data_IF_602594240923
#
_entry.id   IF_602594240923
#
_cell.length_a   1.000
_cell.length_b   1.000
_cell.length_c   1.000
_cell.angle_alpha   90.00
_cell.angle_beta   90.00
_cell.angle_gamma   90.00
#
_symmetry.space_group_name_H-M   'P 1'
#
loop_
_entity.id
_entity.type
_entity.pdbx_description
1 polymer ?
#
# COMPACT_ATOMS: atom_id res chain seq x y z
N UNK A 1 12.13 8.82 -9.15
CA UNK A 1 13.61 8.08 -9.68
C UNK A 1 12.57 6.74 -10.12
N UNK A 2 12.85 6.64 -11.54
CA UNK A 2 11.65 5.47 -12.29
C UNK A 2 12.65 3.82 -11.22
N UNK A 3 11.64 3.10 -11.24
CA UNK A 3 12.30 2.06 -10.24
C UNK A 3 13.43 1.33 -10.45
N UNK A 4 14.28 1.59 -11.48
CA UNK A 4 15.58 1.36 -12.01
C UNK A 4 16.10 2.14 -11.27
N UNK A 5 16.29 3.83 -11.03
CA UNK A 5 16.78 4.64 -10.45
C UNK A 5 16.72 4.64 -8.92
N UNK A 6 15.70 4.06 -8.30
CA UNK A 6 15.49 3.49 -7.25
C UNK A 6 16.34 2.37 -6.75
N UNK A 7 16.36 1.53 -7.48
CA UNK A 7 16.86 0.50 -7.44
C UNK A 7 18.46 0.75 -7.27
N UNK A 8 18.66 1.26 -8.09
CA UNK A 8 20.65 2.05 -8.41
C UNK A 8 20.86 2.68 -6.83
N UNK A 9 20.23 3.77 -6.51
CA UNK A 9 20.63 4.32 -5.30
C UNK A 9 20.25 3.61 -4.31
N UNK A 10 19.58 2.55 -3.84
CA UNK A 10 19.58 1.45 -3.13
C UNK A 10 20.61 0.61 -2.63
N UNK A 11 20.95 0.21 -3.95
CA UNK A 11 22.49 -0.67 -3.94
C UNK A 11 23.30 0.14 -3.20
N UNK A 12 23.32 1.51 -4.08
CA UNK A 12 24.46 2.62 -3.23
C UNK A 12 24.69 2.67 -1.73
N UNK A 13 23.31 2.93 -0.97
CA UNK A 13 23.38 2.83 0.17
C UNK A 13 24.04 1.46 1.01
N UNK A 14 23.55 0.93 -0.08
CA UNK A 14 23.74 -1.20 0.66
C UNK A 14 25.46 -1.10 0.68
N UNK A 15 26.02 -0.09 -0.74
CA UNK A 15 28.09 -0.65 -0.60
C UNK A 15 28.06 0.36 1.04
N UNK A 16 27.27 1.29 1.79
CA UNK A 16 27.91 1.92 2.78
C UNK A 16 27.52 1.10 4.27
N UNK A 17 26.93 -0.21 4.12
CA UNK A 17 25.86 -0.33 5.11
C UNK A 17 27.24 -1.40 5.35
N UNK A 18 27.06 -2.16 6.58
CA UNK A 18 27.81 -3.38 7.33
C UNK A 18 27.40 -4.76 7.03
N UNK A 19 26.60 -4.58 5.86
CA UNK A 19 26.11 -5.95 5.44
C UNK A 19 26.36 -6.53 4.02
N UNK A 20 26.53 -7.61 4.26
CA UNK A 20 26.60 -8.62 2.87
C UNK A 20 25.47 -8.79 2.08
N UNK A 21 24.25 -8.83 2.50
CA UNK A 21 23.14 -8.62 1.47
C UNK A 21 22.21 -7.63 2.47
N UNK A 22 20.91 -7.69 1.46
CA UNK A 22 19.85 -6.56 2.07
C UNK A 22 18.53 -8.23 1.42
N UNK A 23 17.82 -8.11 2.90
CA UNK A 23 16.83 -9.62 2.42
C UNK A 23 15.66 -8.87 2.77
N UNK A 24 14.38 -8.76 1.85
CA UNK A 24 13.04 -8.02 1.34
C UNK A 24 12.26 -8.64 1.44
N UNK A 25 11.39 -8.97 2.50
CA UNK A 25 9.99 -9.83 2.03
C UNK A 25 8.82 -8.51 1.96
N UNK A 26 8.65 -7.44 2.13
CA UNK A 26 7.57 -6.50 2.04
C UNK A 26 7.12 -6.25 0.33
N UNK A 27 5.91 -6.71 -0.05
CA UNK A 27 5.74 -6.64 -1.76
C UNK A 27 5.72 -5.28 -1.66
N UNK A 28 5.13 -4.17 -1.15
CA UNK A 28 5.26 -2.72 -1.26
C UNK A 28 6.73 -2.76 -1.89
N UNK A 29 7.63 -2.95 -1.16
CA UNK A 29 9.44 -2.56 -0.65
C UNK A 29 9.49 -3.33 -2.06
N UNK A 30 9.38 -4.77 -2.50
CA UNK A 30 9.52 -5.08 -3.69
C UNK A 30 9.19 -4.07 -5.12
N UNK A 31 7.90 -4.14 -4.80
CA UNK A 31 7.42 -3.51 -6.13
C UNK A 31 7.84 -2.16 -6.36
N UNK A 32 8.35 -1.16 -5.02
CA UNK A 32 9.27 -0.37 -5.24
C UNK A 32 10.35 -0.39 -5.91
N UNK A 33 11.23 -1.38 -5.78
CA UNK A 33 12.80 -1.42 -6.00
C UNK A 33 12.82 -2.54 -7.50
N UNK A 34 10.97 -3.23 -8.24
CA UNK A 34 11.22 -3.69 -9.07
C UNK A 34 10.08 -3.38 -10.19
N UNK A 35 9.64 -3.90 -11.03
CA UNK A 35 8.48 -3.66 -12.05
C UNK A 35 7.56 -5.12 -11.36
N UNK A 36 7.83 -5.60 -10.31
CA UNK A 36 6.89 -7.20 -10.24
C UNK A 36 5.71 -6.63 -8.80
N UNK A 37 4.93 -6.97 -8.94
CA UNK A 37 3.79 -6.86 -8.26
C UNK A 37 3.16 -7.61 -7.87
N UNK A 38 3.04 -8.06 -6.46
CA UNK A 38 1.71 -9.28 -6.39
C UNK A 38 1.79 -9.55 -5.03
N UNK A 39 0.75 -10.07 -4.43
CA UNK A 39 -0.55 -10.08 -3.40
C UNK A 39 0.74 -11.94 -3.13
N UNK A 40 1.62 -12.23 -2.14
CA UNK A 40 1.65 -13.42 -2.04
C UNK A 40 0.74 -14.05 -1.50
N UNK A 41 -0.26 -13.59 -0.79
CA UNK A 41 -0.78 -14.31 0.23
C UNK A 41 -0.09 -14.90 1.63
N UNK A 42 -0.18 -16.23 2.58
CA UNK A 42 0.18 -17.01 3.25
C UNK A 42 1.63 -17.32 2.31
N UNK A 43 2.23 -17.26 1.23
CA UNK A 43 3.40 -18.07 0.98
C UNK A 43 4.63 -16.82 0.66
N UNK A 44 5.72 -17.52 1.04
CA UNK A 44 7.09 -17.11 1.22
C UNK A 44 7.80 -15.67 -0.25
N UNK A 45 7.44 -14.81 0.06
CA UNK A 45 8.15 -13.59 -1.17
C UNK A 45 8.98 -13.48 -0.56
N UNK A 46 10.11 -13.36 -1.18
CA UNK A 46 11.50 -12.56 -0.92
C UNK A 46 12.21 -12.34 -1.73
N UNK A 47 12.91 -10.82 -1.93
CA UNK A 47 14.38 -10.37 -2.72
C UNK A 47 14.95 -9.91 -2.14
N UNK A 48 16.41 -10.90 -2.27
CA UNK A 48 17.66 -10.66 -2.32
C UNK A 48 18.66 -9.70 -2.66
N UNK A 49 19.11 -8.68 -2.12
CA UNK A 49 19.97 -7.60 -3.00
C UNK A 49 21.26 -7.59 -2.30
N UNK A 50 22.56 -7.62 -3.16
CA UNK A 50 23.91 -7.06 -2.94
C UNK A 50 24.40 -6.28 -3.90
N UNK A 51 25.02 -5.32 -3.53
CA UNK A 51 26.23 -4.51 -4.13
C UNK A 51 26.78 -5.01 -4.97
N UNK A 52 26.77 -6.34 -4.92
CA UNK A 52 28.06 -6.84 -5.81
C UNK A 52 27.49 -8.04 -6.78
N UNK A 53 26.50 -8.61 -6.64
CA UNK A 53 25.89 -9.16 -7.16
C UNK A 53 24.34 -9.41 -7.98
N UNK A 54 23.84 -9.74 -8.82
CA UNK A 54 22.86 -9.53 -9.49
C UNK A 54 21.59 -10.31 -8.36
N UNK A 55 20.09 -9.47 -8.34
CA UNK A 55 19.49 -9.68 -7.25
C UNK A 55 19.01 -11.09 -7.50
N UNK A 56 18.32 -11.87 -6.41
CA UNK A 56 17.41 -12.65 -6.48
C UNK A 56 16.40 -12.42 -6.27
N UNK A 57 15.35 -12.85 -7.09
CA UNK A 57 13.60 -12.98 -6.30
C UNK A 57 13.26 -14.27 -6.57
N UNK A 58 12.56 -14.44 -5.11
CA UNK A 58 12.23 -15.69 -4.41
C UNK A 58 10.39 -15.51 -4.67
N UNK A 59 9.81 -16.53 -5.62
CA UNK A 59 8.46 -16.13 -5.62
C UNK A 59 7.72 -17.89 -5.50
N UNK A 60 6.29 -17.84 -5.07
CA UNK A 60 5.61 -19.31 -5.31
C UNK A 60 6.16 -19.36 -7.02
N UNK A 61 5.73 -20.94 -7.18
CA UNK A 61 5.86 -21.34 -8.58
C UNK A 61 5.00 -21.08 -9.56
N UNK A 62 3.43 -20.55 -8.73
CA UNK A 62 2.61 -20.06 -9.52
C UNK A 62 2.47 -18.65 -9.96
N UNK A 63 3.86 -18.15 -9.59
CA UNK A 63 4.09 -16.52 -9.93
C UNK A 63 5.35 -16.22 -10.41
N UNK A 64 6.16 -17.71 -10.72
CA UNK A 64 7.22 -17.35 -11.82
C UNK A 64 7.55 -16.97 -12.85
N UNK A 65 6.47 -17.22 -13.86
CA UNK A 65 6.55 -16.67 -15.62
C UNK A 65 6.73 -15.06 -15.05
N UNK A 66 5.72 -14.49 -13.95
CA UNK A 66 5.20 -13.15 -13.97
C UNK A 66 6.51 -12.72 -13.35
N UNK A 67 6.89 -12.78 -12.62
CA UNK A 67 8.58 -12.76 -11.48
C UNK A 67 9.23 -12.58 -13.33
N UNK A 68 9.28 -13.56 -13.95
CA UNK A 68 10.90 -13.37 -14.97
C UNK A 68 10.29 -12.73 -16.15
N UNK A 69 8.81 -12.47 -16.28
CA UNK A 69 8.92 -11.33 -17.42
C UNK A 69 8.71 -9.62 -16.67
N UNK A 70 8.56 -9.88 -15.78
CA UNK A 70 9.14 -8.30 -14.85
C UNK A 70 10.16 -7.70 -14.64
N UNK A 71 11.02 -8.84 -14.38
CA UNK A 71 12.44 -8.37 -14.28
C UNK A 71 13.47 -9.74 -14.48
N UNK A 72 13.36 -9.52 -16.47
CA UNK A 72 14.20 -10.76 -17.33
C UNK A 72 15.53 -10.56 -16.92
N UNK A 73 16.21 -9.87 -16.06
CA UNK A 73 17.79 -9.94 -15.51
C UNK A 73 17.94 -10.27 -14.01
N UNK A 74 16.94 -10.76 -13.49
CA UNK A 74 17.33 -10.92 -11.87
C UNK A 74 16.96 -12.61 -11.96
N UNK A 75 17.92 -13.26 -10.96
CA UNK A 75 17.96 -14.62 -10.34
C UNK A 75 16.21 -14.99 -9.94
N UNK A 76 15.51 -15.49 -10.79
CA UNK A 76 14.08 -15.94 -10.36
C UNK A 76 14.13 -17.78 -9.57
N UNK A 77 14.29 -17.29 -8.43
CA UNK A 77 13.92 -19.12 -7.67
C UNK A 77 12.39 -18.94 -7.55
N UNK A 78 12.49 -19.84 -7.59
CA UNK A 78 10.98 -20.55 -7.26
C UNK A 78 10.49 -22.33 -7.05
N UNK A 79 9.29 -22.26 -5.74
CA UNK A 79 9.01 -23.50 -4.91
C UNK A 79 7.40 -23.28 -5.28
N UNK A 80 7.34 -25.18 -5.65
CA UNK A 80 6.21 -25.94 -5.02
C UNK A 80 5.35 -25.65 -3.96
N UNK A 81 4.38 -25.75 -3.85
CA UNK A 81 3.45 -25.42 -2.73
C UNK A 81 3.92 -27.09 -1.41
N UNK A 82 4.81 -28.29 -2.58
CA UNK A 82 4.95 -28.95 -1.48
C UNK A 82 6.31 -29.15 -0.90
N UNK A 83 6.79 -28.25 -1.12
CA UNK A 83 8.22 -28.13 -0.68
C UNK A 83 8.80 -27.08 0.55
N UNK A 84 9.62 -27.15 0.53
CA UNK A 84 10.31 -26.68 2.45
C UNK A 84 10.82 -25.39 1.21
N UNK A 85 10.06 -23.99 1.35
CA UNK A 85 10.77 -22.83 0.84
C UNK A 85 11.85 -22.11 1.32
N UNK A 86 12.06 -22.37 2.90
CA UNK A 86 13.12 -21.77 3.38
C UNK A 86 14.25 -22.56 2.99
N UNK A 87 14.42 -24.10 2.81
CA UNK A 87 15.48 -24.61 2.21
C UNK A 87 16.03 -24.49 0.75
N UNK A 88 14.91 -24.03 0.21
CA UNK A 88 15.40 -23.76 -1.37
C UNK A 88 15.90 -22.21 -1.20
N UNK A 89 15.17 -21.09 -0.58
CA UNK A 89 15.80 -20.04 -0.39
C UNK A 89 17.38 -19.92 0.24
N UNK A 90 17.56 -20.29 1.33
CA UNK A 90 18.76 -20.20 2.18
C UNK A 90 19.48 -20.99 1.14
N UNK A 91 19.36 -21.82 0.38
CA UNK A 91 20.38 -22.73 -0.56
C UNK A 91 20.89 -21.88 -1.86
N UNK A 92 19.53 -21.17 -2.20
CA UNK A 92 19.73 -20.14 -3.81
C UNK A 92 20.83 -19.16 -2.96
N UNK A 93 20.26 -18.63 -1.95
CA UNK A 93 21.14 -17.30 -1.01
C UNK A 93 22.39 -17.79 -1.01
N UNK A 94 22.72 -18.93 -0.42
CA UNK A 94 24.24 -19.10 -0.31
C UNK A 94 24.79 -19.39 -1.18
N UNK A 95 24.18 -20.05 -2.18
CA UNK A 95 24.87 -20.10 -3.50
C UNK A 95 25.11 -19.09 -4.36
N UNK A 96 24.24 -17.83 -4.64
CA UNK A 96 24.91 -16.66 -5.36
C UNK A 96 25.67 -15.60 -4.35
N UNK A 97 25.11 -15.56 -3.38
CA UNK A 97 25.69 -14.43 -2.69
C UNK A 97 27.23 -14.69 -1.85
N UNK A 98 27.70 -16.41 -2.54
CA UNK A 98 28.96 -16.35 -1.75
C UNK A 98 28.84 -16.38 0.11
N UNK A 99 27.41 -17.12 0.39
CA UNK A 99 27.60 -17.95 1.89
C UNK A 99 27.26 -16.51 2.65
N UNK A 100 26.76 -15.35 2.62
CA UNK A 100 26.26 -14.22 3.41
C UNK A 100 26.22 -14.54 4.99
N UNK A 101 27.04 -13.66 5.56
CA UNK A 101 26.62 -13.81 7.22
C UNK A 101 25.90 -12.55 7.69
N UNK A 102 26.09 -11.53 6.85
CA UNK A 102 25.75 -10.15 7.94
C UNK A 102 24.72 -9.60 6.90
N UNK A 103 23.14 -9.48 7.32
CA UNK A 103 21.72 -9.12 6.67
C UNK A 103 21.48 -8.18 7.38
N UNK A 104 20.97 -7.21 6.43
CA UNK A 104 19.70 -6.33 6.24
C UNK A 104 18.96 -6.12 6.28
N UNK A 105 17.71 -6.08 6.96
CA UNK A 105 16.63 -6.63 6.68
C UNK A 105 15.39 -5.55 7.48
N UNK A 106 14.48 -5.42 6.60
CA UNK A 106 13.22 -4.10 7.12
C UNK A 106 12.37 -4.89 8.54
N UNK A 107 13.23 -4.36 9.84
CA UNK A 107 12.83 -4.71 11.28
C UNK A 107 11.30 -4.65 11.30
N UNK A 108 10.29 -3.64 10.40
CA UNK A 108 8.95 -3.19 10.57
C UNK A 108 7.95 -4.23 10.27
N UNK A 109 8.89 -4.93 9.23
CA UNK A 109 7.92 -5.96 8.32
C UNK A 109 8.28 -7.51 8.44
N UNK A 110 9.57 -7.96 8.85
CA UNK A 110 10.19 -9.22 8.79
C UNK A 110 9.55 -9.73 9.80
N UNK A 111 9.06 -10.81 10.18
CA UNK A 111 8.31 -11.66 11.26
C UNK A 111 9.29 -12.59 11.90
N UNK A 112 8.75 -12.69 13.23
CA UNK A 112 9.70 -13.39 14.05
C UNK A 112 9.52 -15.36 13.41
N UNK A 113 8.43 -15.27 12.52
CA UNK A 113 8.29 -17.28 11.81
C UNK A 113 9.28 -16.83 10.89
N UNK A 114 9.51 -15.97 10.54
CA UNK A 114 10.76 -15.78 9.03
C UNK A 114 11.74 -15.79 9.99
N UNK A 115 11.94 -14.90 10.55
CA UNK A 115 13.52 -15.28 11.63
C UNK A 115 13.77 -16.44 11.82
N UNK A 116 12.82 -17.87 12.49
CA UNK A 116 13.06 -18.33 13.10
C UNK A 116 13.23 -19.42 12.30
N UNK A 117 12.54 -19.85 11.28
CA UNK A 117 13.27 -20.64 9.95
C UNK A 117 14.31 -20.13 9.06
N UNK A 118 14.48 -19.38 9.33
CA UNK A 118 15.69 -18.48 8.33
C UNK A 118 16.50 -19.46 9.33
N UNK A 119 17.08 -19.20 10.58
CA UNK A 119 17.97 -19.69 11.31
C UNK A 119 18.02 -20.86 11.96
N UNK A 120 16.82 -21.65 11.32
CA UNK A 120 17.44 -23.38 11.26
C UNK A 120 17.93 -23.65 9.80
N UNK A 121 17.86 -22.91 9.00
CA UNK A 121 18.21 -23.20 7.73
C UNK A 121 20.28 -22.88 7.88
N UNK A 122 20.20 -21.75 8.41
CA UNK A 122 21.24 -20.94 8.64
C UNK A 122 21.72 -20.64 9.94
N UNK A 123 22.62 -21.18 10.57
CA UNK A 123 23.11 -20.89 11.93
C UNK A 123 23.73 -19.44 12.43
N UNK A 124 24.45 -19.39 11.44
CA UNK A 124 25.30 -17.82 11.62
C UNK A 124 24.89 -16.77 10.64
N UNK A 125 23.50 -16.41 10.71
CA UNK A 125 22.87 -15.12 10.21
C UNK A 125 22.85 -13.85 11.39
N UNK A 126 23.22 -13.30 10.76
CA UNK A 126 23.68 -11.81 12.01
C UNK A 126 22.95 -10.82 11.32
N UNK A 127 22.18 -10.28 12.36
CA UNK A 127 21.12 -9.18 11.60
C UNK A 127 21.93 -7.98 11.87
N UNK A 128 22.46 -7.29 11.16
CA UNK A 128 23.25 -6.20 11.09
C UNK A 128 22.49 -4.69 11.11
N UNK A 129 21.71 -4.51 10.10
CA UNK A 129 21.36 -3.01 9.83
C UNK A 129 19.63 -3.02 9.50
N UNK A 130 18.76 -1.99 9.82
CA UNK A 130 17.10 -1.66 9.65
C UNK A 130 17.31 -0.98 8.30
N UNK A 131 16.41 -1.66 7.04
CA UNK A 131 16.59 -1.53 6.28
C UNK A 131 15.35 0.17 6.38
N UNK A 132 14.49 -0.25 7.57
CA UNK A 132 13.19 -0.01 7.06
C UNK A 132 12.91 2.03 7.33
N UNK A 133 14.46 2.64 7.68
CA UNK A 133 14.40 4.10 7.54
C UNK A 133 14.95 4.28 6.17
N UNK A 134 15.50 3.76 5.52
CA UNK A 134 16.55 3.51 4.42
C UNK A 134 14.87 3.32 3.24
N UNK A 135 13.98 2.64 3.19
CA UNK A 135 13.05 2.37 2.40
C UNK A 135 12.04 3.56 2.51
N UNK A 136 12.16 4.42 4.19
CA UNK A 136 11.08 4.98 4.14
C UNK A 136 11.83 6.50 3.57
N UNK A 137 12.83 6.61 3.62
CA UNK A 137 13.58 7.95 2.83
C UNK A 137 13.21 7.46 1.55
N UNK A 138 13.65 6.61 0.95
CA UNK A 138 13.19 6.43 -0.54
C UNK A 138 11.68 6.69 -1.38
N UNK A 139 11.04 6.35 -0.49
CA UNK A 139 9.31 6.45 -0.27
C UNK A 139 8.84 7.92 -0.05
N UNK A 140 9.55 8.44 0.49
CA UNK A 140 9.69 10.14 0.23
C UNK A 140 9.05 10.76 -0.68
N UNK A 141 10.80 10.65 -1.27
CA UNK A 141 10.39 11.69 -2.81
C UNK A 141 10.13 10.47 -3.61
N UNK A 142 9.06 11.80 -4.39
CA UNK A 142 8.24 11.03 -5.71
C UNK A 142 8.96 11.77 -6.93
N UNK A 143 8.86 10.98 -8.15
CA UNK A 143 9.54 11.38 -9.23
C UNK A 143 8.07 11.82 -10.24
N UNK A 144 8.50 12.42 -11.44
CA UNK A 144 7.31 12.60 -11.99
C UNK A 144 6.38 12.07 -11.86
N UNK A 145 6.72 10.48 -12.73
CA UNK A 145 5.81 9.83 -13.04
C UNK A 145 4.79 9.18 -11.69
N UNK A 146 5.56 9.08 -10.88
CA UNK A 146 4.70 8.49 -9.50
C UNK A 146 3.77 9.71 -9.38
N UNK A 147 4.27 11.08 -9.22
CA UNK A 147 3.50 12.53 -9.10
C UNK A 147 1.95 12.07 -9.81
N UNK A 148 2.42 11.83 -11.78
CA UNK A 148 1.38 11.73 -12.55
C UNK A 148 -0.06 11.26 -11.46
N UNK A 149 1.02 9.22 -11.15
CA UNK A 149 -0.14 8.47 -10.79
C UNK A 149 -0.95 8.86 -9.63
N UNK A 150 -0.24 9.61 -8.55
CA UNK A 150 -0.97 9.94 -7.72
C UNK A 150 -2.04 10.78 -7.99
N UNK A 151 -1.82 12.00 -8.88
CA UNK A 151 -2.84 12.72 -9.34
C UNK A 151 -3.62 12.27 -10.39
N UNK A 152 -3.36 11.14 -10.60
CA UNK A 152 -4.73 10.50 -11.73
C UNK A 152 -5.78 9.65 -10.53
N UNK A 153 -4.88 8.61 -9.24
CA UNK A 153 -5.65 8.42 -8.44
C UNK A 153 -6.56 9.19 -7.75
N UNK A 154 -6.21 10.34 -7.33
CA UNK A 154 -6.82 11.71 -6.63
C UNK A 154 -8.02 11.88 -7.47
N UNK A 155 -7.67 11.93 -9.42
CA UNK A 155 -8.68 12.01 -10.32
C UNK A 155 -10.09 11.19 -9.80
N UNK A 156 -9.83 9.66 -9.76
CA UNK A 156 -10.77 8.65 -9.32
C UNK A 156 -11.42 8.73 -8.22
N UNK A 157 -10.91 9.78 -7.18
CA UNK A 157 -11.26 9.79 -5.90
C UNK A 157 -12.25 10.74 -5.85
N UNK A 158 -12.15 11.87 -6.54
CA UNK A 158 -12.94 13.05 -7.24
C UNK A 158 -14.52 12.52 -7.29
N UNK A 159 -13.97 11.69 -8.48
CA UNK A 159 -15.29 10.83 -9.50
C UNK A 159 -16.04 10.05 -8.00
N UNK A 160 -15.37 9.44 -7.25
CA UNK A 160 -16.13 8.11 -6.83
C UNK A 160 -17.14 9.10 -5.48
N UNK A 161 -16.14 10.31 -4.91
CA UNK A 161 -17.07 11.17 -4.22
C UNK A 161 -18.38 11.59 -4.81
N UNK A 162 -18.12 12.25 -5.98
CA UNK A 162 -19.17 12.68 -6.58
C UNK A 162 -20.18 11.37 -6.96
N UNK A 163 -19.90 10.66 -7.32
CA UNK A 163 -20.92 9.22 -7.59
C UNK A 163 -21.41 9.46 -5.92
N UNK A 164 -20.69 8.94 -5.41
CA UNK A 164 -21.48 8.63 -3.76
C UNK A 164 -22.60 10.11 -3.77
N UNK A 165 -22.26 11.19 -3.94
CA UNK A 165 -23.02 12.60 -3.65
C UNK A 165 -24.44 12.22 -4.80
N UNK A 166 -24.20 11.64 -5.80
CA UNK A 166 -25.42 11.66 -7.05
C UNK A 166 -26.21 10.26 -6.35
N UNK A 167 -25.77 9.47 -5.75
CA UNK A 167 -26.09 8.56 -5.24
C UNK A 167 -27.33 8.54 -3.87
N UNK A 168 -27.22 9.89 -3.54
CA UNK A 168 -27.47 9.97 -2.31
C UNK A 168 -29.33 10.43 -1.85
N UNK A 169 -30.27 9.78 -1.87
CA UNK A 169 -31.37 9.78 -1.22
C UNK A 169 -32.21 9.36 -0.42
N UNK A 170 -33.62 9.93 0.25
CA UNK A 170 -33.66 9.63 1.14
C UNK A 170 -34.28 7.95 1.27
N UNK A 171 -33.91 7.73 2.65
CA UNK A 171 -34.06 6.08 2.85
C UNK A 171 -32.85 5.12 1.82
N UNK A 172 -31.63 5.56 1.44
CA UNK A 172 -30.68 4.43 0.81
C UNK A 172 -29.64 4.54 2.29
N UNK A 173 -29.34 3.13 1.87
CA UNK A 173 -28.26 2.78 3.35
C UNK A 173 -27.17 3.49 2.71
N UNK A 174 -25.70 3.07 3.72
CA UNK A 174 -25.17 3.81 3.76
C UNK A 174 -24.23 2.43 2.77
N UNK A 175 -24.55 1.27 2.89
CA UNK A 175 -23.90 0.25 2.44
C UNK A 175 -24.38 0.53 0.59
N UNK A 176 -25.60 0.47 0.65
CA UNK A 176 -25.88 0.91 -1.10
C UNK A 176 -24.94 2.12 -1.47
N UNK A 177 -25.13 2.80 -0.67
CA UNK A 177 -24.06 4.00 -1.63
C UNK A 177 -22.41 3.48 -1.96
N UNK A 178 -22.16 2.59 -0.97
CA UNK A 178 -20.40 1.78 -0.94
C UNK A 178 -20.71 1.30 -2.22
N UNK A 179 -21.84 0.53 -2.36
CA UNK A 179 -21.79 -1.00 -3.50
C UNK A 179 -22.09 0.60 -5.22
N UNK A 180 -22.61 0.99 -4.95
CA UNK A 180 -22.90 2.09 -6.14
C UNK A 180 -21.05 3.07 -6.96
N UNK A 181 -20.40 3.54 -5.40
CA UNK A 181 -19.29 3.71 -5.52
C UNK A 181 -18.05 2.95 -6.39
N UNK A 182 -18.43 1.67 -5.76
CA UNK A 182 -17.17 0.84 -5.88
C UNK A 182 -17.73 -0.10 -7.65
N UNK A 183 -19.12 0.01 -7.64
CA UNK A 183 -18.91 -0.29 -9.03
C UNK A 183 -18.95 0.89 -10.15
N UNK A 184 -19.13 1.85 -10.01
CA UNK A 184 -18.90 3.16 -11.08
C UNK A 184 -17.20 3.13 -11.00
N UNK A 185 -16.80 2.82 -10.24
CA UNK A 185 -14.96 2.76 -10.29
C UNK A 185 -14.34 1.78 -10.87
N UNK A 186 -15.23 0.39 -10.86
CA UNK A 186 -14.55 -0.63 -11.26
C UNK A 186 -15.04 -0.50 -12.55
N UNK A 187 -16.10 0.20 -13.20
CA UNK A 187 -16.65 0.42 -14.39
C UNK A 187 -15.67 1.26 -15.76
N UNK A 188 -14.74 2.13 -14.82
CA UNK A 188 -13.67 3.04 -14.94
C UNK A 188 -12.10 2.50 -15.11
N UNK A 189 -12.20 0.98 -14.68
CA UNK A 189 -11.03 0.29 -14.74
C UNK A 189 -10.03 0.49 -13.34
N UNK A 190 -10.91 1.11 -12.59
CA UNK A 190 -10.38 0.78 -10.80
C UNK A 190 -10.64 -0.16 -10.16
N UNK A 191 -9.57 -1.36 -9.95
CA UNK A 191 -9.71 -2.46 -9.65
C UNK A 191 -9.85 -2.69 -7.91
N UNK A 192 -9.26 -1.62 -7.15
CA UNK A 192 -9.36 -1.99 -5.85
C UNK A 192 -9.73 -0.87 -5.38
N UNK A 193 -10.28 -0.27 -4.35
CA UNK A 193 -10.20 1.05 -3.68
C UNK A 193 -8.96 0.92 -2.82
N UNK A 194 -8.15 1.78 -2.28
CA UNK A 194 -6.88 1.76 -1.45
C UNK A 194 -7.44 1.49 -0.10
N UNK A 195 -8.26 1.58 0.93
CA UNK A 195 -9.12 1.03 2.21
C UNK A 195 -10.48 1.11 1.61
N UNK A 196 -10.82 0.27 2.80
CA UNK A 196 -12.63 -0.13 2.72
C UNK A 196 -13.37 1.47 2.65
N UNK A 197 -14.02 1.72 1.58
CA UNK A 197 -15.17 2.75 1.45
C UNK A 197 -15.97 2.74 2.70
N UNK A 198 -15.50 4.13 3.36
CA UNK A 198 -16.80 4.30 4.34
C UNK A 198 -17.49 5.72 3.97
N UNK A 199 -18.91 5.27 3.78
CA UNK A 199 -19.94 6.56 3.96
C UNK A 199 -20.72 5.94 4.98
N UNK A 200 -20.76 6.97 5.95
CA UNK A 200 -21.28 7.09 6.64
C UNK A 200 -22.21 8.47 7.39
N UNK A 201 -23.71 7.99 7.76
CA UNK A 201 -24.70 9.16 7.81
C UNK A 201 -25.03 9.88 9.40
N UNK A 202 -25.50 10.83 9.14
CA UNK A 202 -25.43 11.89 10.75
C UNK A 202 -24.73 11.19 11.74
N UNK A 203 -25.21 11.22 12.92
CA UNK A 203 -24.64 10.52 13.93
C UNK A 203 -23.54 9.57 14.20
N UNK A 204 -24.08 8.27 12.78
CA UNK A 204 -22.76 7.53 13.08
C UNK A 204 -21.29 8.12 12.29
N UNK A 205 -21.63 9.27 11.44
CA UNK A 205 -20.48 10.29 10.48
C UNK A 205 -19.47 10.77 12.03
N UNK A 206 -19.80 10.52 13.00
CA UNK A 206 -19.00 10.45 14.07
C UNK A 206 -17.92 9.65 14.81
N UNK A 207 -17.98 8.65 14.23
CA UNK A 207 -17.04 7.45 14.73
C UNK A 207 -16.32 7.61 13.78
N UNK A 208 -14.78 7.70 13.47
CA UNK A 208 -13.72 7.62 13.01
C UNK A 208 -13.07 6.88 12.29
N UNK A 209 -13.81 5.44 12.74
CA UNK A 209 -13.29 3.97 12.34
C UNK A 209 -14.61 3.42 12.12
N UNK A 210 -16.00 3.87 11.66
CA UNK A 210 -16.90 3.67 11.47
C UNK A 210 -17.54 3.03 10.32
N UNK A 211 -17.70 1.69 10.31
CA UNK A 211 -18.64 0.42 9.16
C UNK A 211 -19.19 0.67 8.97
N UNK A 212 -19.75 1.05 7.45
CA UNK A 212 -21.19 1.08 7.09
C UNK A 212 -21.60 0.06 6.69
N UNK A 213 -23.40 0.39 7.46
CA UNK A 213 -24.41 -0.47 7.26
C UNK A 213 -25.74 -0.55 6.76
N UNK A 214 -26.58 -0.83 7.57
CA UNK A 214 -27.84 -0.43 7.26
C UNK A 214 -28.76 0.44 7.82
N UNK A 215 -27.80 1.42 7.89
CA UNK A 215 -28.71 2.56 8.73
C UNK A 215 -29.11 3.68 7.55
N UNK A 216 -30.32 4.18 7.34
CA UNK A 216 -30.85 4.95 6.17
C UNK A 216 -30.41 6.38 6.47
N UNK A 217 -30.10 6.93 5.50
CA UNK A 217 -30.54 8.38 5.02
C UNK A 217 -31.81 9.29 5.28
N UNK A 218 -31.76 9.90 6.65
CA UNK A 218 -32.71 11.25 6.25
C UNK A 218 -32.71 12.16 6.00
N UNK A 219 -33.49 12.85 5.67
CA UNK A 219 -33.26 14.15 5.36
C UNK A 219 -32.75 15.32 6.35
N UNK A 220 -32.17 16.22 6.35
CA UNK A 220 -31.36 17.64 7.19
C UNK A 220 -29.92 16.27 7.91
N UNK A 221 -29.49 15.57 7.35
CA UNK A 221 -28.57 14.64 7.84
C UNK A 221 -27.23 15.05 6.89
N UNK A 222 -25.69 15.33 7.69
CA UNK A 222 -24.81 15.21 7.44
C UNK A 222 -24.29 13.95 6.79
N UNK A 223 -23.64 13.73 6.06
CA UNK A 223 -22.89 12.67 5.02
C UNK A 223 -21.13 12.75 5.15
N UNK A 224 -20.88 11.99 5.70
CA UNK A 224 -19.37 12.11 5.73
C UNK A 224 -19.17 10.94 4.76
N UNK A 225 -17.99 11.07 3.54
CA UNK A 225 -17.78 10.16 2.68
C UNK A 225 -15.93 10.34 3.02
N UNK A 226 -15.55 9.15 3.08
CA UNK A 226 -14.13 8.38 3.56
C UNK A 226 -13.62 7.26 2.76
N UNK A 227 -12.90 7.81 1.73
CA UNK A 227 -12.64 6.74 0.35
C UNK A 227 -11.56 7.29 -0.40
N UNK A 228 -11.05 6.23 -0.91
CA UNK A 228 -9.48 6.34 -1.93
C UNK A 228 -10.08 5.16 -3.02
N UNK A 229 -8.89 5.77 -4.11
CA UNK A 229 -8.57 4.54 -5.55
C UNK A 229 -7.58 3.91 -5.24
N UNK A 230 -7.23 2.67 -6.00
CA UNK A 230 -5.88 2.19 -6.29
C UNK A 230 -5.80 2.21 -7.59
N UNK A 231 -4.74 3.34 -7.94
CA UNK A 231 -4.44 3.58 -9.87
C UNK A 231 -2.90 3.29 -9.53
N UNK A 232 -3.31 2.23 -10.97
CA UNK A 232 -1.16 2.05 -11.33
C UNK A 232 0.07 1.50 -10.52
N UNK A 233 -0.76 1.28 -8.95
CA UNK A 233 0.14 0.94 -8.07
C UNK A 233 0.18 2.12 -6.61
N UNK A 234 -0.31 3.27 -7.18
CA UNK A 234 -0.53 4.57 -6.22
C UNK A 234 -1.92 4.68 -5.84
N UNK A 235 -2.02 5.05 -4.07
CA UNK A 235 -3.09 5.24 -3.64
C UNK A 235 -3.47 6.53 -3.24
N UNK A 236 -4.94 6.97 -3.80
CA UNK A 236 -5.56 8.02 -3.02
C UNK A 236 -6.26 7.76 -1.78
N UNK A 237 -6.51 8.82 -1.41
CA UNK A 237 -6.78 8.94 0.32
C UNK A 237 -7.74 10.65 0.19
N UNK A 238 -9.14 10.22 0.55
CA UNK A 238 -9.93 11.57 0.38
C UNK A 238 -11.49 11.75 1.45
N UNK A 239 -11.66 12.81 2.20
CA UNK A 239 -12.71 12.97 3.18
C UNK A 239 -13.64 13.94 2.86
N UNK A 240 -14.72 13.56 2.66
CA UNK A 240 -15.61 14.92 2.43
C UNK A 240 -17.00 14.66 2.92
N UNK A 241 -17.88 15.51 3.52
CA UNK A 241 -19.00 15.48 4.66
C UNK A 241 -19.80 16.63 3.71
N UNK A 242 -20.45 15.95 3.63
CA UNK A 242 -21.89 17.28 2.79
C UNK A 242 -22.76 17.03 3.76
N UNK A 243 -23.81 18.06 3.83
CA UNK A 243 -24.91 18.06 4.12
C UNK A 243 -26.38 17.71 3.05
N UNK A 244 -27.06 16.75 3.73
CA UNK A 244 -28.07 16.26 2.61
C UNK A 244 -29.81 17.01 2.87
N UNK A 245 -29.46 17.82 2.28
CA UNK A 245 -30.89 18.89 3.27
C UNK A 245 -30.82 20.05 2.21
N UNK A 246 -31.93 21.00 2.44
CA UNK A 246 -32.08 22.32 1.79
C UNK A 246 -30.74 22.66 3.22
N UNK A 247 -30.47 23.93 2.90
CA UNK A 247 -29.51 24.86 3.76
C UNK A 247 -30.05 25.57 4.75
N UNK A 248 -31.39 26.05 4.79
CA UNK A 248 -32.09 26.50 5.67
C UNK A 248 -32.18 25.66 7.05
N UNK A 249 -32.26 24.05 6.52
CA UNK A 249 -32.27 23.55 7.63
C UNK A 249 -31.06 23.15 8.53
N UNK A 250 -29.91 23.51 8.16
CA UNK A 250 -28.61 22.95 8.92
C UNK A 250 -29.15 23.72 10.23
N UNK A 251 -28.39 22.56 11.30
CA UNK A 251 -27.58 23.06 12.67
C UNK A 251 -26.93 24.27 12.78
N UNK A 252 -26.83 25.08 13.35
CA UNK A 252 -26.29 26.46 13.55
C UNK A 252 -24.92 25.61 14.21
N UNK A 253 -24.66 24.77 15.28
CA UNK A 253 -23.87 24.35 15.71
C UNK A 253 -23.14 23.10 15.05
N UNK A 254 -24.07 22.52 14.00
CA UNK A 254 -23.06 21.88 13.41
C UNK A 254 -22.17 22.68 12.03
N UNK A 255 -22.83 23.41 11.66
CA UNK A 255 -22.17 24.48 10.77
C UNK A 255 -20.66 25.18 11.48
N UNK A 256 -21.46 25.26 12.66
CA UNK A 256 -19.86 26.36 13.34
C UNK A 256 -18.71 24.86 13.09
N UNK A 257 -19.08 23.52 13.92
CA UNK A 257 -17.73 22.60 14.19
C UNK A 257 -17.39 22.16 12.92
N UNK A 258 -18.59 22.07 11.72
CA UNK A 258 -17.84 22.05 10.49
C UNK A 258 -16.78 23.00 10.07
N UNK A 259 -17.14 24.20 10.05
CA UNK A 259 -15.81 25.27 9.88
C UNK A 259 -14.70 25.05 10.75
N UNK A 260 -14.95 25.22 12.15
CA UNK A 260 -13.59 24.82 12.76
C UNK A 260 -12.49 23.92 12.26
N UNK A 261 -13.46 22.51 11.82
CA UNK A 261 -12.77 21.60 11.25
C UNK A 261 -12.12 21.91 9.80
N UNK A 262 -12.67 22.62 9.36
CA UNK A 262 -12.54 23.07 7.73
C UNK A 262 -10.98 24.19 7.83
N UNK A 263 -11.21 25.08 8.94
CA UNK A 263 -10.37 25.72 9.52
C UNK A 263 -8.80 25.33 9.88
N UNK A 264 -8.91 24.59 10.34
CA UNK A 264 -7.94 23.67 10.62
C UNK A 264 -7.04 22.67 10.27
N UNK A 265 -8.17 22.23 9.20
CA UNK A 265 -7.20 21.22 7.49
C UNK A 265 -6.54 22.62 6.79
N UNK A 266 -7.50 23.71 6.55
CA UNK A 266 -7.10 24.45 5.59
C UNK A 266 -5.44 25.42 5.85
N UNK A 267 -4.92 25.38 7.41
CA UNK A 267 -4.26 25.95 8.41
C UNK A 267 -3.23 24.81 7.79
N UNK A 268 -3.59 23.70 8.34
CA UNK A 268 -2.63 21.83 8.32
C UNK A 268 -1.40 22.18 6.61
N UNK A 269 -2.78 22.01 5.65
CA UNK A 269 -2.26 22.85 4.23
C UNK A 269 -0.95 23.78 4.26
N UNK A 270 -1.73 24.97 4.53
CA UNK A 270 -0.76 25.99 4.98
C UNK A 270 0.79 25.67 5.78
N UNK A 271 0.82 24.91 6.75
CA UNK A 271 2.15 24.81 7.55
C UNK A 271 2.85 23.62 6.67
N UNK A 272 2.96 23.06 5.71
CA UNK A 272 3.49 22.08 4.87
C UNK A 272 4.32 22.70 3.64
#
# INVERSE_FOLDING_TARGET
MSNKQTYIHFTNILKQLNCDIAFIQDPTTISLLTHYTTDPHERVLAMVVSANHSPLLFVPALEKNMAQAAEPTYTVVSYQDHENPWEILTSAIQKQFDSPTKWAVEKNFITLHTVENLKKELSEIQWTDDLTPIINDLRLRKDDDAIQKLKDSGTYADKAVEVGIQSLKEGITELEVVAKIEYEMKKLGITSMSFDTMVLFGDHAADPHGVPGDRTLRKNEWVLFDLGTMHNGYASDMTRTIFFGEESAKDVRHQEIFNIVKTAHDLAIQAV
#
